data_IF_581996434222
#
_entry.id   IF_581996434222
#
_cell.length_a   1.000
_cell.length_b   1.000
_cell.length_c   1.000
_cell.angle_alpha   90.00
_cell.angle_beta   90.00
_cell.angle_gamma   90.00
#
_symmetry.space_group_name_H-M   'P 1'
#
loop_
_entity.id
_entity.type
_entity.pdbx_description
1 polymer ?
#
# COMPACT_ATOMS: atom_id res chain seq x y z
N UNK A 1 -16.54 60.10 -26.81
CA UNK A 1 -17.27 58.62 -26.42
C UNK A 1 -16.08 57.89 -26.43
N UNK A 2 -15.59 57.40 -25.12
CA UNK A 2 -14.13 56.44 -25.28
C UNK A 2 -14.94 55.17 -25.12
N UNK A 3 -14.06 54.25 -26.00
CA UNK A 3 -14.58 52.50 -25.85
C UNK A 3 -13.61 52.68 -25.55
N UNK A 4 -14.01 51.45 -23.91
CA UNK A 4 -13.00 50.69 -23.44
C UNK A 4 -13.04 49.19 -24.01
N UNK A 5 -11.60 48.99 -23.93
CA UNK A 5 -11.59 47.40 -24.08
C UNK A 5 -11.29 46.44 -23.10
N UNK A 6 -12.59 45.97 -22.46
CA UNK A 6 -13.15 44.88 -21.39
C UNK A 6 -12.36 43.58 -22.37
N UNK A 7 -11.18 42.99 -22.18
CA UNK A 7 -10.94 41.85 -21.86
C UNK A 7 -11.63 40.98 -21.12
N UNK A 8 -12.76 39.62 -22.33
CA UNK A 8 -13.62 39.12 -21.27
C UNK A 8 -12.34 37.60 -20.73
N UNK A 9 -12.08 37.74 -18.83
CA UNK A 9 -11.79 36.61 -18.86
C UNK A 9 -12.64 35.68 -18.66
N UNK A 10 -12.68 35.17 -19.18
CA UNK A 10 -12.83 33.59 -19.36
C UNK A 10 -12.44 32.70 -17.90
N UNK A 11 -13.51 32.57 -17.61
CA UNK A 11 -13.20 31.57 -15.90
C UNK A 11 -13.86 30.82 -16.93
N UNK A 12 -13.42 29.73 -16.79
CA UNK A 12 -13.40 28.04 -17.45
C UNK A 12 -14.00 27.96 -15.92
N UNK A 13 -15.16 27.53 -16.44
CA UNK A 13 -16.26 26.73 -15.44
C UNK A 13 -16.36 25.44 -15.09
N UNK A 14 -14.52 25.13 -14.44
CA UNK A 14 -13.98 23.61 -14.27
C UNK A 14 -14.52 22.99 -12.99
N UNK A 15 -14.73 23.98 -12.03
CA UNK A 15 -14.82 24.24 -10.78
C UNK A 15 -15.69 23.41 -10.06
N UNK A 16 -17.29 23.29 -10.42
CA UNK A 16 -18.22 22.61 -9.99
C UNK A 16 -18.61 21.06 -10.50
N UNK A 17 -17.33 20.53 -11.21
CA UNK A 17 -17.64 19.26 -11.48
C UNK A 17 -16.91 18.20 -10.22
N UNK A 18 -16.67 18.31 -9.31
CA UNK A 18 -16.39 18.05 -7.74
C UNK A 18 -17.11 17.01 -7.47
N UNK A 19 -18.00 16.60 -7.29
CA UNK A 19 -19.00 15.65 -6.03
C UNK A 19 -20.14 15.34 -6.82
N UNK A 20 -20.84 15.06 -8.31
CA UNK A 20 -21.61 14.85 -9.15
C UNK A 20 -21.82 13.39 -10.05
N UNK A 21 -20.66 12.86 -9.63
CA UNK A 21 -20.70 11.49 -10.44
C UNK A 21 -19.82 10.32 -9.84
N UNK A 22 -20.54 9.04 -9.17
CA UNK A 22 -20.24 7.82 -8.74
C UNK A 22 -19.32 7.63 -7.36
N UNK A 23 -20.04 7.60 -6.37
CA UNK A 23 -19.69 7.66 -4.88
C UNK A 23 -18.67 6.14 -4.76
N UNK A 24 -17.31 6.01 -5.68
CA UNK A 24 -16.94 4.62 -5.51
C UNK A 24 -15.39 4.60 -5.51
N UNK A 25 -14.85 6.62 -5.60
CA UNK A 25 -13.41 6.63 -5.58
C UNK A 25 -12.89 6.87 -4.73
N UNK A 26 -12.64 5.87 -3.55
CA UNK A 26 -11.34 5.39 -2.36
C UNK A 26 -11.30 4.34 -2.50
N UNK A 27 -10.33 3.29 -3.53
CA UNK A 27 -10.45 1.92 -3.21
C UNK A 27 -8.99 2.08 -2.27
N UNK A 28 -8.74 1.85 -1.44
CA UNK A 28 -8.01 1.38 -0.45
C UNK A 28 -7.24 0.09 -1.21
N UNK A 29 -5.54 -0.23 -1.09
CA UNK A 29 -5.05 -1.49 -1.82
C UNK A 29 -5.04 -2.06 -0.10
N UNK A 30 -6.39 -2.33 0.66
CA UNK A 30 -6.71 -2.90 1.79
C UNK A 30 -7.31 -4.75 0.48
N UNK A 31 -6.42 -4.95 -0.20
CA UNK A 31 -7.38 -6.31 -0.92
C UNK A 31 -8.21 -6.63 -1.03
N UNK A 32 -8.73 -5.40 -1.48
CA UNK A 32 -10.57 -5.10 -2.04
C UNK A 32 -10.51 -4.97 -3.41
N UNK A 33 -10.42 -5.92 -4.03
CA UNK A 33 -11.39 -5.78 -5.43
C UNK A 33 -11.30 -7.38 -5.96
N UNK A 34 -12.73 -7.71 -6.10
CA UNK A 34 -12.93 -8.57 -6.48
C UNK A 34 -13.58 -8.32 -7.87
N UNK A 35 -13.62 -9.59 -9.01
CA UNK A 35 -13.84 -10.10 -10.52
C UNK A 35 -13.25 -8.76 -11.18
N UNK A 36 -12.95 -9.26 -12.54
CA UNK A 36 -12.64 -8.88 -13.70
C UNK A 36 -11.24 -9.27 -14.41
N UNK A 37 -11.12 -9.68 -15.60
CA UNK A 37 -9.67 -10.66 -16.18
C UNK A 37 -8.69 -9.73 -15.85
N UNK A 38 -7.56 -10.21 -15.05
CA UNK A 38 -6.11 -9.70 -15.10
C UNK A 38 -5.39 -9.51 -16.23
N UNK A 39 -4.65 -8.25 -16.52
CA UNK A 39 -3.61 -8.51 -17.49
C UNK A 39 -2.17 -9.80 -16.46
N UNK A 40 -1.97 -10.51 -17.33
CA UNK A 40 -1.62 -12.00 -16.57
C UNK A 40 -0.27 -11.83 -15.87
N UNK A 41 0.54 -10.64 -16.09
CA UNK A 41 1.63 -10.03 -16.03
C UNK A 41 1.83 -9.29 -14.24
N UNK A 42 1.09 -9.10 -13.95
CA UNK A 42 0.87 -7.42 -12.73
C UNK A 42 0.78 -8.46 -11.64
N UNK A 43 1.40 -7.76 -10.34
CA UNK A 43 0.98 -8.36 -9.38
C UNK A 43 0.02 -8.25 -8.33
N UNK A 44 -0.23 -8.68 -7.16
CA UNK A 44 -1.83 -8.68 -6.53
C UNK A 44 -1.94 -7.03 -6.48
N UNK A 45 -1.05 -6.54 -5.91
CA UNK A 45 -1.48 -4.93 -4.89
C UNK A 45 -1.66 -4.43 -6.24
N UNK A 46 -0.50 -4.48 -7.02
CA UNK A 46 -0.87 -4.18 -8.69
C UNK A 46 -2.11 -4.11 -9.02
N UNK A 47 -2.80 -4.94 -9.13
CA UNK A 47 -4.09 -5.54 -9.69
C UNK A 47 -5.22 -4.98 -8.92
N UNK A 48 -4.96 -4.26 -7.66
CA UNK A 48 -5.93 -3.93 -7.40
C UNK A 48 -5.85 -2.15 -7.43
N UNK A 49 -4.83 -1.74 -7.87
CA UNK A 49 -4.49 -0.30 -8.07
C UNK A 49 -4.97 -0.20 -9.44
N UNK A 50 -4.54 -0.95 -10.22
CA UNK A 50 -5.07 -1.41 -11.71
C UNK A 50 -6.52 -1.05 -11.60
N UNK A 51 -7.24 -2.23 -10.67
CA UNK A 51 -8.43 -2.13 -11.31
C UNK A 51 -9.53 -0.91 -10.76
N UNK A 52 -8.81 -0.53 -9.61
CA UNK A 52 -9.50 1.14 -8.92
C UNK A 52 -9.63 1.72 -10.49
N UNK A 53 -8.43 1.66 -10.86
CA UNK A 53 -8.32 3.07 -11.46
C UNK A 53 -8.82 2.52 -12.81
N UNK A 54 -9.06 1.48 -13.14
CA UNK A 54 -9.68 1.37 -14.67
C UNK A 54 -11.45 0.98 -14.32
N UNK A 55 -12.15 0.84 -13.48
CA UNK A 55 -12.95 1.40 -12.41
C UNK A 55 -13.64 2.62 -12.69
N UNK A 56 -12.52 3.88 -12.60
CA UNK A 56 -12.46 5.18 -12.91
C UNK A 56 -12.40 5.65 -11.59
N UNK A 57 -11.41 5.65 -10.97
CA UNK A 57 -11.59 5.74 -9.15
C UNK A 57 -10.44 6.98 -9.91
N UNK A 58 -10.61 8.22 -9.01
CA UNK A 58 -10.03 9.69 -9.11
C UNK A 58 -8.49 9.03 -8.53
N UNK A 59 -8.42 8.65 -6.99
CA UNK A 59 -7.74 8.35 -6.51
C UNK A 59 -7.08 6.97 -6.07
N UNK A 60 -5.81 6.69 -6.20
CA UNK A 60 -5.77 4.70 -5.51
C UNK A 60 -4.77 5.42 -4.35
N UNK A 61 -4.64 4.59 -3.57
CA UNK A 61 -4.36 4.08 -2.09
C UNK A 61 -3.36 3.31 -1.85
N UNK A 62 -2.28 3.62 -1.09
CA UNK A 62 -1.52 2.55 -0.47
C UNK A 62 -1.23 3.00 1.02
N UNK A 63 -1.11 2.05 1.93
CA UNK A 63 -0.20 2.23 3.04
C UNK A 63 1.08 2.18 2.82
N UNK A 64 2.20 2.77 3.24
CA UNK A 64 3.44 2.72 2.92
C UNK A 64 4.18 2.68 4.15
N UNK A 65 5.06 1.28 4.30
CA UNK A 65 5.77 1.40 4.97
C UNK A 65 7.57 1.82 4.23
N UNK A 66 8.55 1.24 5.64
CA UNK A 66 10.40 1.71 4.94
C UNK A 66 10.77 0.56 5.29
N UNK A 67 11.71 0.30 4.27
CA UNK A 67 12.64 -1.14 4.80
C UNK A 67 14.21 -0.54 5.09
N UNK A 68 15.00 -1.32 5.42
CA UNK A 68 16.19 -1.04 6.27
C UNK A 68 17.07 0.04 5.42
N UNK A 69 16.80 -0.40 3.97
CA UNK A 69 17.65 0.32 2.59
C UNK A 69 16.64 1.74 2.50
N UNK A 70 16.37 2.14 3.27
CA UNK A 70 15.01 3.34 3.48
C UNK A 70 14.41 3.46 1.64
N UNK A 71 14.05 2.29 1.46
CA UNK A 71 13.03 2.03 0.12
C UNK A 71 11.58 2.24 0.68
N UNK A 72 10.60 2.39 -0.24
CA UNK A 72 9.17 2.45 -0.01
C UNK A 72 8.59 1.45 -0.75
N UNK A 73 7.91 0.63 0.30
CA UNK A 73 6.90 -0.76 0.22
C UNK A 73 5.68 -0.55 0.32
N UNK A 74 4.61 -0.87 -0.36
CA UNK A 74 3.09 -0.64 -0.26
C UNK A 74 2.84 -1.88 0.89
N UNK A 75 2.55 -1.58 2.01
CA UNK A 75 1.64 -2.35 3.23
C UNK A 75 1.26 -1.92 4.59
N UNK A 76 0.15 -2.53 4.81
CA UNK A 76 -1.02 -1.73 5.78
C UNK A 76 -0.04 -1.79 7.13
N UNK A 77 0.63 -2.98 7.29
CA UNK A 77 1.58 -2.69 8.77
C UNK A 77 2.94 -3.04 8.37
N UNK A 78 4.38 -2.34 9.32
CA UNK A 78 5.14 -2.69 8.82
C UNK A 78 5.41 -4.43 9.28
N UNK A 79 5.12 -4.91 10.40
CA UNK A 79 5.04 -6.43 10.47
C UNK A 79 4.39 -7.42 9.65
N UNK A 80 4.87 -8.05 9.01
CA UNK A 80 4.96 -8.76 7.86
C UNK A 80 4.17 -10.44 8.06
N UNK A 81 4.49 -11.05 9.13
CA UNK A 81 3.74 -12.22 9.45
C UNK A 81 3.19 -13.32 9.05
N UNK A 82 1.87 -12.18 9.32
CA UNK A 82 0.58 -12.10 8.50
C UNK A 82 -0.23 -12.29 6.95
N UNK A 83 0.86 -11.42 6.50
CA UNK A 83 0.28 -10.89 5.35
C UNK A 83 1.64 -11.92 4.19
N UNK A 84 2.43 -12.30 4.65
CA UNK A 84 3.66 -12.83 3.71
C UNK A 84 4.10 -14.31 4.21
N UNK A 85 4.87 -15.07 3.49
CA UNK A 85 5.30 -16.07 4.13
C UNK A 85 7.09 -16.15 4.75
N UNK A 86 7.40 -14.98 5.13
CA UNK A 86 8.33 -14.39 6.20
C UNK A 86 8.56 -15.78 7.80
N UNK A 87 7.58 -16.24 7.85
CA UNK A 87 7.42 -17.32 9.09
C UNK A 87 7.94 -18.43 8.10
N UNK A 88 7.54 -18.73 7.10
CA UNK A 88 8.07 -19.76 6.42
C UNK A 88 8.97 -20.40 6.17
N UNK A 89 10.01 -20.79 7.28
CA UNK A 89 11.33 -20.61 7.08
C UNK A 89 11.82 -22.35 6.06
N UNK A 90 10.89 -22.98 5.88
CA UNK A 90 11.19 -24.39 5.34
C UNK A 90 10.92 -24.06 3.45
N UNK A 91 9.23 -23.15 3.19
CA UNK A 91 8.89 -22.85 1.91
C UNK A 91 7.59 -24.21 2.22
N UNK A 92 7.35 -24.92 2.89
CA UNK A 92 6.54 -25.93 2.70
C UNK A 92 5.15 -25.50 2.87
N UNK A 93 4.91 -24.31 3.37
CA UNK A 93 3.40 -23.89 3.59
C UNK A 93 3.16 -22.81 2.98
N UNK A 94 3.87 -22.06 2.24
CA UNK A 94 3.89 -21.07 0.71
C UNK A 94 4.00 -22.08 -0.58
N UNK A 95 4.48 -22.96 -0.39
CA UNK A 95 5.30 -23.64 -1.69
C UNK A 95 6.46 -22.48 -2.52
N UNK A 96 6.82 -21.96 -1.84
CA UNK A 96 8.05 -20.73 -2.29
C UNK A 96 9.15 -20.49 -1.26
N UNK A 97 10.39 -20.97 -1.74
CA UNK A 97 11.26 -21.13 -1.44
C UNK A 97 11.95 -19.53 -0.67
N UNK A 98 12.39 -19.20 -0.24
CA UNK A 98 12.84 -17.57 0.43
C UNK A 98 13.97 -18.28 1.63
N UNK A 99 14.87 -16.69 2.04
CA UNK A 99 16.06 -16.82 2.61
C UNK A 99 15.62 -17.34 4.00
N UNK A 100 16.34 -18.16 4.90
CA UNK A 100 15.81 -18.33 6.48
C UNK A 100 15.76 -16.59 7.11
N UNK A 101 14.41 -16.44 7.72
CA UNK A 101 14.92 -15.23 8.35
C UNK A 101 14.51 -15.46 9.62
N UNK A 102 14.83 -16.71 10.51
CA UNK A 102 13.96 -16.64 11.72
C UNK A 102 15.30 -16.24 12.30
N UNK A 103 16.45 -15.20 12.35
CA UNK A 103 16.96 -14.66 12.96
C UNK A 103 16.47 -13.16 13.38
N UNK A 104 15.68 -12.39 12.54
CA UNK A 104 15.03 -11.67 12.27
C UNK A 104 13.25 -11.40 12.86
N UNK A 105 13.32 -12.53 14.04
CA UNK A 105 11.95 -11.85 14.76
C UNK A 105 12.89 -11.47 15.88
N UNK A 106 11.91 -10.08 16.28
CA UNK A 106 11.75 -9.08 17.30
C UNK A 106 10.63 -8.48 18.03
N UNK A 107 10.54 -7.83 18.73
CA UNK A 107 9.81 -7.28 19.63
C UNK A 107 10.31 -5.83 19.27
N UNK A 108 9.33 -4.96 19.07
CA UNK A 108 9.25 -3.84 19.36
C UNK A 108 8.14 -2.77 19.75
N UNK A 109 8.15 -2.01 20.73
CA UNK A 109 7.28 -1.40 20.99
C UNK A 109 6.53 0.00 19.64
N UNK A 110 5.17 -0.41 19.53
CA UNK A 110 4.57 0.28 18.10
C UNK A 110 3.53 0.69 18.22
N UNK A 111 3.63 1.24 19.97
CA UNK A 111 2.63 2.79 20.11
C UNK A 111 2.87 3.85 19.27
N UNK A 112 2.06 5.17 18.98
CA UNK A 112 2.68 6.44 18.51
C UNK A 112 3.17 7.66 19.59
N UNK A 113 3.37 8.54 19.41
CA UNK A 113 3.72 9.33 20.47
C UNK A 113 2.39 10.56 21.04
N UNK A 114 0.83 9.78 20.84
CA UNK A 114 0.88 11.24 21.26
C UNK A 114 -0.22 10.66 22.54
N UNK A 115 0.11 11.73 23.51
CA UNK A 115 -0.32 11.80 24.60
C UNK A 115 -1.74 12.00 24.95
N UNK A 116 -2.22 10.44 25.47
CA UNK A 116 -3.78 10.62 26.10
C UNK A 116 -4.37 10.38 24.91
N UNK A 117 -4.05 9.57 23.60
CA UNK A 117 -4.97 9.47 22.56
C UNK A 117 -4.42 8.05 21.65
N UNK A 118 -5.01 6.93 22.80
CA UNK A 118 -4.07 5.69 22.93
C UNK A 118 -5.24 4.42 22.00
N UNK A 119 -5.96 4.96 21.04
CA UNK A 119 -6.83 4.25 20.15
C UNK A 119 -6.39 4.12 19.32
N UNK A 120 -5.28 4.22 18.75
CA UNK A 120 -4.44 3.42 17.70
C UNK A 120 -2.93 3.15 17.81
N UNK A 121 -2.47 2.72 19.41
CA UNK A 121 -1.45 2.23 19.69
C UNK A 121 -1.48 0.85 19.96
N UNK A 122 -0.70 0.44 19.82
CA UNK A 122 -0.02 -1.54 19.27
C UNK A 122 0.72 -2.04 20.45
N UNK A 123 0.86 -1.67 21.70
CA UNK A 123 1.76 -1.98 22.63
C UNK A 123 3.29 -3.02 22.03
N UNK A 124 3.82 -3.94 22.34
CA UNK A 124 4.24 -4.69 22.04
C UNK A 124 4.72 -5.51 21.00
N UNK A 125 4.64 -5.13 19.85
CA UNK A 125 4.09 -6.32 18.81
C UNK A 125 5.64 -7.12 18.74
N UNK A 126 5.67 -8.56 18.97
CA UNK A 126 6.82 -9.34 18.05
C UNK A 126 5.88 -9.58 16.82
N UNK A 127 7.10 -9.68 15.66
CA UNK A 127 7.28 -9.87 14.60
C UNK A 127 7.97 -9.79 13.83
N UNK A 128 8.29 -9.64 12.35
CA UNK A 128 8.96 -9.69 11.29
C UNK A 128 8.86 -8.40 10.89
N UNK A 129 9.87 -7.02 10.88
CA UNK A 129 9.49 -5.72 10.62
C UNK A 129 9.88 -5.69 9.46
N UNK A 130 9.42 -4.67 8.81
CA UNK A 130 9.87 -4.24 7.32
C UNK A 130 11.31 -3.70 6.70
N UNK A 131 11.39 -2.87 8.18
CA UNK A 131 12.69 -1.74 8.55
C UNK A 131 13.29 -2.61 9.25
N UNK A 132 13.31 -3.93 9.36
CA UNK A 132 14.70 -4.73 9.32
C UNK A 132 15.34 -5.15 8.71
N UNK A 133 14.34 -5.38 7.15
CA UNK A 133 15.00 -6.27 6.16
C UNK A 133 14.94 -5.05 4.67
N UNK A 134 16.25 -4.98 3.86
CA UNK A 134 15.95 -4.54 3.06
C UNK A 134 15.40 -4.72 1.38
N UNK A 135 15.10 -4.19 0.49
CA UNK A 135 13.93 -3.99 -0.39
C UNK A 135 14.44 -5.65 -1.05
N UNK A 136 15.35 -5.86 -1.53
CA UNK A 136 15.90 -6.93 -2.06
C UNK A 136 15.40 -8.20 -1.15
N UNK A 137 15.43 -8.04 -0.07
CA UNK A 137 15.17 -9.33 1.06
C UNK A 137 13.54 -9.58 1.10
N UNK A 138 12.81 -8.23 1.00
CA UNK A 138 11.70 -8.01 0.79
C UNK A 138 10.85 -8.91 -0.39
N UNK A 139 11.94 -8.55 -1.25
CA UNK A 139 10.86 -8.77 -2.46
C UNK A 139 11.57 -10.13 -3.16
N UNK A 140 11.88 -10.96 -1.64
CA UNK A 140 11.68 -12.67 -2.22
C UNK A 140 10.72 -13.53 -1.29
N UNK A 141 10.07 -12.28 -0.64
CA UNK A 141 8.96 -12.68 -0.13
C UNK A 141 7.83 -13.01 -0.60
N UNK A 142 6.65 -13.69 -0.72
CA UNK A 142 5.43 -13.74 -1.21
C UNK A 142 4.18 -13.32 0.11
N UNK A 143 3.03 -13.04 -0.65
CA UNK A 143 1.61 -12.77 0.12
C UNK A 143 0.40 -13.51 -0.24
N UNK A 144 0.14 -13.34 1.07
CA UNK A 144 -1.43 -14.09 1.25
C UNK A 144 -2.24 -13.10 1.70
N UNK A 145 -3.70 -13.41 0.95
CA UNK A 145 -4.98 -13.22 1.55
C UNK A 145 -5.24 -13.75 3.28
N UNK A 146 -5.31 -12.43 4.10
CA UNK A 146 -5.47 -12.97 5.20
C UNK A 146 -6.84 -13.32 6.08
N UNK A 147 -8.09 -12.69 5.39
CA UNK A 147 -9.21 -12.62 5.40
C UNK A 147 -10.01 -13.62 4.82
N UNK A 148 -10.57 -14.26 5.66
CA UNK A 148 -11.43 -16.02 4.88
C UNK A 148 -12.87 -15.70 4.16
N UNK A 149 -12.99 -14.32 4.15
CA UNK A 149 -14.66 -14.17 3.28
C UNK A 149 -13.87 -13.48 1.76
N UNK A 150 -12.43 -13.67 1.54
CA UNK A 150 -11.92 -13.32 0.66
C UNK A 150 -11.49 -14.37 0.17
N UNK A 151 -10.97 -13.52 -1.81
CA UNK A 151 -10.94 -14.45 -2.51
C UNK A 151 -8.88 -14.99 -2.59
N UNK A 152 -8.94 -16.32 -2.29
CA UNK A 152 -7.64 -16.56 -1.90
C UNK A 152 -6.28 -16.94 -3.26
N UNK A 153 -7.55 -17.18 -4.40
CA UNK A 153 -6.72 -17.94 -5.83
C UNK A 153 -5.29 -17.20 -5.89
N UNK A 154 -4.87 -16.11 -5.52
CA UNK A 154 -3.47 -15.25 -5.44
C UNK A 154 -2.32 -15.50 -4.44
N UNK A 155 -3.10 -16.31 -3.30
CA UNK A 155 -1.53 -16.60 -2.35
C UNK A 155 -0.78 -17.32 -2.86
N UNK A 156 0.29 -16.80 -2.24
CA UNK A 156 1.95 -17.07 -2.61
C UNK A 156 2.58 -16.55 -3.81
N UNK A 157 1.62 -16.09 -4.95
CA UNK A 157 2.27 -15.86 -6.06
C UNK A 157 2.90 -14.85 -6.42
N UNK A 158 2.51 -13.23 -5.66
CA UNK A 158 3.37 -12.26 -5.37
C UNK A 158 4.25 -11.83 -4.61
N UNK A 159 4.82 -11.13 -4.86
CA UNK A 159 5.52 -10.38 -3.86
C UNK A 159 4.85 -9.00 -3.24
N UNK A 160 5.75 -8.08 -2.64
CA UNK A 160 5.43 -6.59 -2.32
C UNK A 160 5.32 -5.91 -3.38
N UNK A 161 4.90 -4.75 -3.58
CA UNK A 161 5.09 -3.82 -4.80
C UNK A 161 5.93 -2.46 -3.92
N UNK A 162 6.74 -2.09 -4.76
CA UNK A 162 7.39 -0.68 -4.00
C UNK A 162 6.15 0.33 -4.43
N UNK A 163 6.54 1.16 -3.81
CA UNK A 163 5.95 3.10 -3.66
C UNK A 163 5.92 3.44 -5.46
N UNK A 164 7.21 2.93 -5.99
CA UNK A 164 7.94 3.50 -7.09
C UNK A 164 6.53 2.87 -8.52
N UNK A 165 6.52 1.46 -8.03
CA UNK A 165 5.56 0.41 -8.85
C UNK A 165 4.04 1.03 -8.97
N UNK A 166 3.66 1.64 -7.53
CA UNK A 166 2.20 1.80 -7.13
C UNK A 166 2.36 3.07 -8.46
N UNK A 167 3.20 4.40 -8.06
CA UNK A 167 3.44 5.36 -8.59
C UNK A 167 2.85 5.19 -10.30
N UNK A 168 3.74 4.42 -10.71
CA UNK A 168 3.42 4.31 -12.30
C UNK A 168 2.08 3.58 -12.66
N UNK A 169 1.49 2.70 -12.25
CA UNK A 169 0.05 2.44 -12.21
C UNK A 169 -0.82 3.67 -12.14
N UNK A 170 -0.45 4.49 -11.15
CA UNK A 170 -1.28 5.67 -11.20
C UNK A 170 -0.94 6.72 -12.20
N UNK A 171 0.06 6.84 -12.38
CA UNK A 171 0.21 7.60 -13.74
C UNK A 171 -0.01 6.96 -15.21
N UNK A 172 -0.23 5.49 -15.28
CA UNK A 172 -0.72 4.63 -16.16
C UNK A 172 -2.37 5.39 -16.59
N UNK A 173 -3.20 5.11 -15.59
CA UNK A 173 -4.57 5.41 -15.28
C UNK A 173 -4.60 6.92 -15.41
N UNK A 174 -3.71 7.66 -15.21
CA UNK A 174 -4.43 9.05 -14.86
C UNK A 174 -4.95 9.32 -13.52
N UNK A 175 -4.80 8.57 -12.53
CA UNK A 175 -5.59 8.72 -11.42
C UNK A 175 -4.44 9.57 -10.19
N UNK A 176 -4.82 9.61 -9.05
CA UNK A 176 -3.89 10.35 -8.23
C UNK A 176 -3.93 9.39 -7.36
N UNK A 177 -2.62 9.84 -6.25
CA UNK A 177 -2.35 9.10 -5.04
C UNK A 177 -2.67 9.27 -4.01
N UNK A 178 -3.10 8.56 -2.48
CA UNK A 178 -3.25 9.13 -1.94
C UNK A 178 -2.18 8.29 -0.20
N UNK A 179 -1.54 8.11 -0.03
CA UNK A 179 -0.43 7.24 0.70
C UNK A 179 -0.94 8.04 1.96
N UNK A 180 -0.54 6.46 2.65
CA UNK A 180 -0.80 6.84 4.09
C UNK A 180 0.35 6.13 4.76
N UNK A 181 1.09 6.95 5.52
CA UNK A 181 2.19 6.33 6.16
C UNK A 181 1.93 5.73 7.38
N UNK A 182 2.14 4.83 7.33
CA UNK A 182 2.21 3.42 8.81
C UNK A 182 3.00 3.89 9.71
N UNK A 183 2.54 3.88 10.90
CA UNK A 183 3.52 3.98 12.18
C UNK A 183 4.50 5.02 12.29
N UNK A 184 4.78 6.36 11.92
CA UNK A 184 5.85 6.88 11.78
C UNK A 184 6.40 7.55 13.13
N UNK A 185 5.51 7.72 14.17
CA UNK A 185 6.26 8.24 15.30
C UNK A 185 6.97 6.63 16.11
N UNK A 186 6.51 5.35 15.89
CA UNK A 186 7.17 4.32 16.29
C UNK A 186 8.33 4.16 15.54
N UNK A 187 8.43 4.15 14.25
CA UNK A 187 9.29 3.81 13.52
C UNK A 187 10.37 4.98 13.38
N UNK A 188 10.45 6.47 13.78
CA UNK A 188 11.41 7.71 13.61
C UNK A 188 11.85 6.86 15.33
N UNK A 189 11.61 6.94 16.33
CA UNK A 189 12.12 6.04 17.68
C UNK A 189 13.28 4.81 17.19
N UNK A 190 13.11 3.85 15.99
CA UNK A 190 13.69 3.46 15.71
C UNK A 190 15.24 3.56 14.99
N UNK A 191 14.73 4.56 13.85
CA UNK A 191 16.63 4.83 13.20
C UNK A 191 16.53 6.49 13.92
N UNK A 192 16.55 6.95 15.12
CA UNK A 192 16.92 8.11 15.69
C UNK A 192 17.46 7.36 16.89
#
# INVERSE_FOLDING_TARGET
MLGQLQRSFQFRHSCLRVMKTRLLGLLCILGYAQCGLPNKDSKWPLNIAHRGSKQGADYIECDVVITSDLELVCSHEPWISETSNVADHTGKISGVPHTDFSDRLKTYNMNDDDLGFDWNDKGDVTDYFTFDFTLKEIMELRRKQTKPNRDSQFDWKYSFVTFDEFIDIAKSFNAGIYPEIKQPSAINRIFC
#
